data_IF_216479361612
#
_entry.id   IF_216479361612
#
_cell.length_a   1.000
_cell.length_b   1.000
_cell.length_c   1.000
_cell.angle_alpha   90.00
_cell.angle_beta   90.00
_cell.angle_gamma   90.00
#
_symmetry.space_group_name_H-M   'P 1'
#
loop_
_entity.id
_entity.type
_entity.pdbx_description
1 polymer ?
#
# COMPACT_ATOMS: atom_id res chain seq x y z
N UNK A 1 3.47 -8.72 5.79
CA UNK A 1 2.33 -8.47 5.49
C UNK A 1 2.57 -8.51 3.80
N UNK A 2 3.31 -8.43 3.02
CA UNK A 2 3.58 -8.52 1.29
C UNK A 2 2.62 -9.93 1.31
N UNK A 3 2.95 -11.54 1.89
CA UNK A 3 2.93 -12.75 1.10
C UNK A 3 1.11 -12.52 1.15
N UNK A 4 0.54 -11.55 2.07
CA UNK A 4 -1.27 -11.53 2.48
C UNK A 4 -1.42 -10.60 0.82
N UNK A 5 -0.80 -9.51 0.41
CA UNK A 5 -1.10 -8.99 -0.42
C UNK A 5 -1.11 -9.66 -2.16
N UNK A 6 -0.14 -10.50 -2.15
CA UNK A 6 -0.09 -11.41 -3.11
C UNK A 6 -1.62 -11.83 -3.89
N UNK A 7 -2.41 -12.37 -3.08
CA UNK A 7 -3.52 -13.01 -3.80
C UNK A 7 -4.68 -12.08 -3.29
N UNK A 8 -4.48 -11.05 -2.95
CA UNK A 8 -5.55 -9.72 -2.87
C UNK A 8 -5.38 -9.01 -4.28
N UNK A 9 -4.35 -8.66 -4.56
CA UNK A 9 -4.01 -7.23 -5.63
C UNK A 9 -3.63 -8.44 -6.90
N UNK A 10 -3.08 -9.81 -6.84
CA UNK A 10 -2.59 -9.88 -8.23
C UNK A 10 -3.37 -11.28 -8.69
N UNK A 11 -3.67 -11.00 -10.23
CA UNK A 11 -5.08 -12.32 -10.85
C UNK A 11 -3.60 -13.66 -10.62
N UNK A 12 -4.81 -14.61 -11.21
CA UNK A 12 -3.91 -15.79 -10.96
C UNK A 12 -2.89 -16.17 -11.96
N UNK A 13 -3.36 -15.55 -12.95
CA UNK A 13 -2.48 -15.47 -14.58
C UNK A 13 -1.16 -14.73 -13.98
N UNK A 14 -1.49 -13.49 -13.94
CA UNK A 14 0.29 -12.87 -13.46
C UNK A 14 0.89 -13.37 -12.21
N UNK A 15 0.03 -14.02 -11.28
CA UNK A 15 1.00 -14.40 -10.35
C UNK A 15 1.82 -15.80 -10.79
N UNK A 16 1.13 -16.23 -11.62
CA UNK A 16 1.93 -17.88 -12.17
C UNK A 16 3.17 -17.36 -13.17
N UNK A 17 2.98 -16.33 -13.66
CA UNK A 17 4.07 -16.00 -15.04
C UNK A 17 5.17 -14.81 -14.19
N UNK A 18 4.89 -14.33 -13.23
CA UNK A 18 5.46 -13.72 -11.80
C UNK A 18 6.34 -14.89 -11.16
N UNK A 19 6.04 -15.91 -10.42
CA UNK A 19 6.32 -17.00 -10.25
C UNK A 19 7.74 -17.42 -11.22
N UNK A 20 7.34 -17.95 -12.24
CA UNK A 20 8.30 -18.55 -13.51
C UNK A 20 9.28 -17.71 -13.39
N UNK A 21 8.91 -16.17 -13.72
CA UNK A 21 9.67 -15.15 -14.14
C UNK A 21 11.35 -15.30 -13.17
N UNK A 22 10.44 -15.22 -11.76
CA UNK A 22 11.41 -16.03 -10.83
C UNK A 22 11.96 -16.35 -10.36
N UNK A 23 11.76 -17.69 -10.86
CA UNK A 23 12.35 -18.97 -10.86
C UNK A 23 11.52 -19.38 -9.93
N UNK A 24 10.44 -19.26 -9.18
CA UNK A 24 9.78 -19.91 -8.53
C UNK A 24 8.76 -21.18 -9.37
N UNK A 25 9.10 -22.37 -8.48
CA UNK A 25 8.20 -23.71 -9.53
C UNK A 25 6.51 -23.45 -9.05
N UNK A 26 6.29 -23.91 -9.69
CA UNK A 26 4.45 -23.67 -9.56
C UNK A 26 3.87 -24.60 -8.39
N UNK A 27 4.43 -25.39 -8.51
CA UNK A 27 3.81 -26.82 -6.99
C UNK A 27 5.29 -26.50 -6.11
N UNK A 28 6.25 -25.35 -5.94
CA UNK A 28 6.99 -25.00 -4.65
C UNK A 28 6.23 -25.05 -3.42
N UNK A 29 6.67 -25.47 -2.14
CA UNK A 29 5.96 -25.12 -1.13
C UNK A 29 6.12 -23.73 -1.05
N UNK A 30 5.44 -22.73 0.19
CA UNK A 30 6.07 -21.51 0.66
C UNK A 30 5.72 -20.28 -0.58
N UNK A 31 5.50 -20.65 -1.49
CA UNK A 31 5.66 -19.96 -3.03
C UNK A 31 5.69 -18.31 -2.69
N UNK A 32 4.76 -17.69 -1.64
CA UNK A 32 4.84 -16.27 -1.82
C UNK A 32 5.42 -15.79 -0.56
N UNK A 33 6.04 -16.52 0.20
CA UNK A 33 6.92 -16.41 0.81
C UNK A 33 8.71 -16.30 0.18
N UNK A 34 8.67 -17.53 -0.24
CA UNK A 34 9.84 -17.41 -1.80
C UNK A 34 9.91 -16.21 -2.44
N UNK A 35 8.77 -15.85 -3.19
CA UNK A 35 8.49 -14.17 -4.01
C UNK A 35 9.32 -13.08 -3.09
N UNK A 36 8.54 -12.86 -1.75
CA UNK A 36 8.63 -11.74 -0.81
C UNK A 36 10.28 -11.60 -0.62
N UNK A 37 10.73 -13.16 -0.43
CA UNK A 37 12.58 -13.45 0.09
C UNK A 37 13.14 -13.00 -1.45
N UNK A 38 13.24 -13.18 -2.24
CA UNK A 38 13.86 -12.63 -3.71
C UNK A 38 13.59 -10.96 -3.70
N UNK A 39 12.39 -11.09 -4.05
CA UNK A 39 11.93 -9.05 -4.14
C UNK A 39 13.02 -8.39 -3.30
N UNK A 40 13.28 -8.49 -2.24
CA UNK A 40 14.22 -7.87 -0.86
C UNK A 40 15.34 -8.13 -1.21
N UNK A 41 16.10 -9.35 -1.23
CA UNK A 41 17.32 -9.95 -1.56
C UNK A 41 18.07 -9.94 -2.90
N UNK A 42 17.32 -10.10 -3.72
CA UNK A 42 18.01 -10.02 -5.38
C UNK A 42 18.88 -8.71 -5.71
N UNK A 43 19.60 -8.31 -5.82
CA UNK A 43 20.52 -7.16 -5.94
C UNK A 43 20.63 -6.97 -7.41
N UNK A 44 20.62 -7.56 -8.65
CA UNK A 44 20.56 -7.24 -9.80
C UNK A 44 20.22 -6.14 -9.94
N UNK A 45 20.45 -4.89 -10.82
CA UNK A 45 19.80 -3.42 -11.04
C UNK A 45 18.79 -4.05 -11.42
N UNK A 46 18.70 -5.08 -12.69
CA UNK A 46 17.41 -5.33 -13.58
C UNK A 46 16.36 -5.77 -12.63
N UNK A 47 16.80 -6.21 -11.70
CA UNK A 47 15.85 -7.04 -10.52
C UNK A 47 15.09 -6.23 -9.79
N UNK A 48 16.10 -5.08 -9.17
CA UNK A 48 15.39 -3.83 -8.42
C UNK A 48 14.30 -2.99 -9.09
N UNK A 49 14.58 -2.77 -10.10
CA UNK A 49 13.15 -1.75 -11.02
C UNK A 49 12.07 -2.96 -11.35
N UNK A 50 12.43 -3.96 -11.57
CA UNK A 50 10.86 -5.11 -11.26
C UNK A 50 10.61 -5.61 -10.02
N UNK A 51 11.07 -5.85 -9.30
CA UNK A 51 10.78 -6.03 -7.75
C UNK A 51 10.24 -4.64 -7.33
N UNK A 52 10.68 -3.26 -7.78
CA UNK A 52 9.86 -2.02 -7.06
C UNK A 52 8.07 -1.81 -7.72
N UNK A 53 8.56 -2.48 -9.04
CA UNK A 53 7.19 -2.64 -9.95
C UNK A 53 5.95 -3.06 -8.77
N UNK A 54 6.58 -4.74 -8.76
CA UNK A 54 5.99 -5.75 -8.45
C UNK A 54 5.62 -5.33 -6.57
N UNK A 55 6.35 -4.69 -6.00
CA UNK A 55 6.07 -4.07 -4.71
C UNK A 55 4.95 -2.91 -4.68
N UNK A 56 5.58 -1.89 -5.87
CA UNK A 56 4.35 -0.93 -5.84
C UNK A 56 2.98 -1.52 -6.56
N UNK A 57 2.35 -2.27 -7.10
CA UNK A 57 1.61 -3.29 -7.72
C UNK A 57 0.88 -3.93 -6.08
N UNK A 58 1.93 -4.31 -5.36
CA UNK A 58 1.21 -5.47 -4.38
C UNK A 58 0.96 -4.15 -2.75
N UNK A 59 1.16 -3.36 -3.11
CA UNK A 59 0.77 -2.13 -2.05
C UNK A 59 -0.77 -0.94 -2.60
N UNK A 60 -0.35 -1.27 -3.92
CA UNK A 60 -1.42 -0.67 -4.65
C UNK A 60 -0.84 1.03 -4.98
N UNK A 61 0.29 1.53 -5.23
CA UNK A 61 0.82 2.64 -5.08
C UNK A 61 1.02 1.96 -6.86
N UNK A 62 1.00 1.83 -7.95
CA UNK A 62 1.07 1.72 -8.88
C UNK A 62 0.09 2.30 -9.88
N UNK A 63 -1.45 2.39 -8.97
CA UNK A 63 -2.93 2.65 -9.39
C UNK A 63 -3.29 4.36 -9.03
N UNK A 64 -1.91 4.97 -8.57
CA UNK A 64 -2.51 5.96 -8.28
C UNK A 64 -1.21 6.84 -9.42
N UNK A 65 -2.21 7.39 -10.34
CA UNK A 65 -1.88 8.31 -11.67
C UNK A 65 -0.77 9.01 -11.17
N UNK A 66 -0.48 10.18 -12.24
CA UNK A 66 0.76 11.02 -11.66
C UNK A 66 0.05 12.43 -11.02
N UNK A 67 -0.77 12.14 -10.10
CA UNK A 67 -0.95 12.92 -9.06
C UNK A 67 -0.23 12.52 -8.26
N UNK A 68 0.40 11.36 -7.73
CA UNK A 68 1.49 11.59 -6.65
C UNK A 68 2.95 12.19 -7.21
N UNK A 69 3.13 12.31 -8.15
CA UNK A 69 4.42 12.60 -9.10
C UNK A 69 4.20 14.23 -8.95
N UNK A 70 3.28 14.64 -8.88
CA UNK A 70 2.83 16.44 -8.54
C UNK A 70 2.51 16.60 -6.88
N UNK A 71 2.95 15.75 -6.18
CA UNK A 71 2.14 16.11 -4.90
C UNK A 71 2.99 16.04 -3.52
N UNK A 72 4.57 15.26 -3.49
CA UNK A 72 5.51 15.28 -3.29
C UNK A 72 6.04 16.73 -2.53
N UNK A 73 5.98 17.79 -3.33
CA UNK A 73 6.86 18.93 -3.48
C UNK A 73 6.07 20.04 -2.30
N UNK A 74 4.46 19.87 -2.80
CA UNK A 74 3.96 21.05 -1.88
C UNK A 74 2.24 21.03 -0.99
N UNK A 75 2.18 20.20 -0.33
CA UNK A 75 0.60 20.49 0.67
C UNK A 75 0.75 19.74 1.33
N UNK A 76 1.53 20.14 2.33
CA UNK A 76 1.20 19.57 4.25
C UNK A 76 0.48 20.55 4.11
N UNK A 77 -0.96 20.78 4.00
CA UNK A 77 -1.63 21.72 3.98
C UNK A 77 -3.29 20.74 5.34
N UNK A 78 -2.77 21.08 6.46
CA UNK A 78 -3.53 20.41 7.08
C UNK A 78 -4.98 21.13 6.33
N UNK A 79 -6.17 19.65 7.07
CA UNK A 79 -7.68 20.73 6.06
C UNK A 79 -8.09 21.40 6.81
N UNK A 80 -7.84 22.18 6.40
CA UNK A 80 -8.75 23.99 7.30
C UNK A 80 -9.92 22.89 8.39
N UNK A 81 -9.68 23.13 9.45
CA UNK A 81 -11.09 22.39 10.46
C UNK A 81 -12.21 23.68 10.03
N UNK A 82 -13.31 23.02 8.79
CA UNK A 82 -14.16 24.06 8.93
C UNK A 82 -14.89 23.68 10.81
N UNK A 83 -15.34 24.84 11.00
CA UNK A 83 -15.41 25.20 12.37
C UNK A 83 -15.95 24.25 13.14
N UNK A 84 -15.32 23.26 13.70
CA UNK A 84 -15.79 21.90 14.93
C UNK A 84 -16.80 22.87 15.72
N UNK A 85 -17.80 22.95 15.52
CA UNK A 85 -19.24 23.53 16.14
C UNK A 85 -18.47 23.10 17.93
N UNK A 86 -18.12 23.57 18.48
CA UNK A 86 -17.78 23.15 19.82
C UNK A 86 -19.34 23.76 20.31
N UNK A 87 -20.09 22.01 20.55
CA UNK A 87 -21.29 22.20 21.62
C UNK A 87 -21.07 23.18 23.16
N UNK A 88 -21.31 23.52 23.39
CA UNK A 88 -20.58 24.06 24.80
C UNK A 88 -21.98 23.82 25.59
N UNK A 89 -21.03 23.05 26.26
CA UNK A 89 -21.26 22.01 27.68
C UNK A 89 -22.71 23.70 28.77
N UNK A 90 -23.69 23.39 27.89
CA UNK A 90 -24.64 24.32 28.71
C UNK A 90 -24.88 23.86 30.29
N UNK A 91 -24.28 24.43 31.58
CA UNK A 91 -24.92 24.01 32.67
C UNK A 91 -26.22 24.30 32.64
N UNK A 92 -27.34 23.49 33.01
CA UNK A 92 -28.21 23.71 33.45
C UNK A 92 -28.38 24.43 34.91
N UNK A 93 -28.46 25.58 35.31
CA UNK A 93 -28.78 26.73 36.42
C UNK A 93 -30.00 26.07 36.89
N UNK A 94 -30.44 25.03 37.35
CA UNK A 94 -31.77 24.88 38.07
C UNK A 94 -32.18 25.84 39.06
N UNK A 95 -32.65 27.03 38.73
CA UNK A 95 -33.56 28.12 39.40
C UNK A 95 -34.44 27.58 40.34
N UNK A 96 -34.02 27.52 41.88
CA UNK A 96 -34.66 27.41 42.74
C UNK A 96 -35.44 29.17 43.14
N UNK A 97 -36.36 29.51 43.26
CA UNK A 97 -37.64 29.90 43.76
C UNK A 97 -38.89 29.65 43.82
#
# INVERSE_FOLDING_TARGET
MLCRLIYKRLPGAERNDIYQKWGIKLNSKRRRHQLVHRLWNDTDLNHVIDSAAIVAKLIGFSDQGPALKEMFGLSITPPTRKSRRSFGWKNSMSSLI
#
